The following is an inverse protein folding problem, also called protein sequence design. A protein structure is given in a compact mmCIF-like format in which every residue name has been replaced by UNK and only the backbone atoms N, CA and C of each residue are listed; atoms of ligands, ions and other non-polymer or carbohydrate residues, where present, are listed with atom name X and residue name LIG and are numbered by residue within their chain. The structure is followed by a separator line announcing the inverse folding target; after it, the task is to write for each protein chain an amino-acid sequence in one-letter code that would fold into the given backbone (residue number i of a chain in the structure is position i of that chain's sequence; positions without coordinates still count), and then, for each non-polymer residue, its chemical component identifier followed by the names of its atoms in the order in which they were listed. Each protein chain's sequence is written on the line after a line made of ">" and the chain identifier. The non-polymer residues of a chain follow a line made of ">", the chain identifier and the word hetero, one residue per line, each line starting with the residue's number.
data_IF_997939141816
#
_entry.id   IF_997939141816
#
_cell.length_a   1.000
_cell.length_b   1.000
_cell.length_c   1.000
_cell.angle_alpha   90.00
_cell.angle_beta   90.00
_cell.angle_gamma   90.00
#
_symmetry.space_group_name_H-M   'P 1'
#
loop_
_entity.id
_entity.type
_entity.pdbx_description
1 polymer ?
#
# COMPACT_ATOMS: atom_id res chain seq x y z
N UNK A 1 -0.49 19.51 -7.90
CA UNK A 1 -1.19 18.93 -8.77
C UNK A 1 0.47 18.48 -9.30
N UNK A 2 0.45 17.37 -10.38
CA UNK A 2 1.19 17.20 -10.96
C UNK A 2 1.00 17.71 -12.87
N UNK A 3 -0.43 16.92 -12.99
CA UNK A 3 -0.87 17.78 -14.21
C UNK A 3 -2.11 17.53 -14.07
N UNK A 4 -2.54 18.91 -14.68
CA UNK A 4 -3.80 19.41 -14.83
C UNK A 4 -4.99 18.70 -16.24
N UNK A 5 -4.16 18.54 -17.34
CA UNK A 5 -4.49 17.69 -18.24
C UNK A 5 -4.11 16.06 -18.60
N UNK A 6 -5.40 15.47 -18.77
CA UNK A 6 -4.80 13.89 -18.45
C UNK A 6 -5.49 13.56 -19.29
N UNK A 7 -5.22 12.04 -19.75
CA UNK A 7 -6.14 11.24 -20.61
C UNK A 7 -6.75 9.97 -19.77
N UNK A 8 -7.67 9.48 -20.28
CA UNK A 8 -8.54 8.92 -19.13
C UNK A 8 -7.44 7.52 -19.03
N UNK A 9 -7.36 7.02 -17.90
CA UNK A 9 -6.39 5.95 -17.41
C UNK A 9 -4.81 6.38 -17.28
N UNK A 10 -4.39 7.62 -17.45
CA UNK A 10 -3.37 8.18 -17.26
C UNK A 10 -3.25 8.60 -15.44
N UNK A 11 -2.26 8.81 -14.74
CA UNK A 11 -1.88 8.69 -13.47
C UNK A 11 -1.38 10.31 -13.24
N UNK A 12 -2.03 10.84 -12.21
CA UNK A 12 -1.38 12.24 -11.63
C UNK A 12 -1.49 12.49 -10.68
N UNK A 13 0.13 13.32 -9.82
CA UNK A 13 0.11 13.25 -8.74
C UNK A 13 -0.87 14.15 -7.67
N UNK A 14 -1.21 13.91 -6.71
CA UNK A 14 -1.69 14.98 -5.64
C UNK A 14 -0.79 15.14 -4.87
N UNK A 15 0.05 16.59 -4.30
CA UNK A 15 0.68 16.61 -3.18
C UNK A 15 0.10 17.53 -2.02
N UNK A 16 0.16 17.08 -1.07
CA UNK A 16 -0.53 17.86 -0.27
C UNK A 16 0.66 17.88 1.29
N UNK A 17 0.99 19.43 1.62
CA UNK A 17 1.85 19.75 2.88
C UNK A 17 1.48 20.39 3.28
N UNK A 18 1.51 19.83 4.63
CA UNK A 18 1.44 20.52 5.81
C UNK A 18 2.56 21.47 6.74
N UNK A 19 2.89 22.30 6.83
CA UNK A 19 3.82 22.70 7.51
C UNK A 19 3.47 24.07 8.48
N UNK A 20 4.13 24.22 9.78
CA UNK A 20 3.93 25.09 10.80
C UNK A 20 4.59 24.31 12.37
N UNK A 21 4.47 24.92 12.72
CA UNK A 21 4.96 24.93 14.35
C UNK A 21 3.41 24.42 15.27
N UNK A 22 4.15 23.33 16.14
CA UNK A 22 3.71 22.06 17.11
C UNK A 22 3.95 20.56 16.26
N UNK A 23 2.51 19.60 16.32
CA UNK A 23 2.52 18.58 16.29
C UNK A 23 1.90 18.09 15.06
N UNK A 24 3.13 18.25 13.84
CA UNK A 24 2.94 18.73 12.25
C UNK A 24 2.98 17.57 11.60
N UNK A 25 4.14 16.26 13.41
CA UNK A 25 3.98 14.72 13.00
C UNK A 25 3.00 13.68 12.96
N UNK A 26 2.58 14.27 13.48
CA UNK A 26 0.73 13.79 14.33
C UNK A 26 -0.33 13.67 13.15
N UNK A 27 -0.10 14.61 12.24
CA UNK A 27 -1.66 15.05 11.34
C UNK A 27 -1.64 13.92 10.11
N UNK A 28 -3.06 13.76 10.03
CA UNK A 28 -3.69 12.55 8.82
C UNK A 28 -4.08 13.23 8.00
N UNK A 29 -4.51 12.69 6.67
CA UNK A 29 -5.32 12.65 5.83
C UNK A 29 -6.10 11.99 5.32
N UNK A 30 -6.10 10.88 6.62
CA UNK A 30 -7.00 9.05 6.40
C UNK A 30 -8.55 9.67 5.36
N UNK A 31 -9.35 10.57 5.42
CA UNK A 31 -10.56 10.53 5.02
C UNK A 31 -10.74 11.85 4.00
N UNK A 32 -9.79 11.76 2.80
CA UNK A 32 -9.83 12.54 1.65
C UNK A 32 -11.12 12.28 1.02
N UNK A 33 -11.73 13.23 0.30
CA UNK A 33 -12.69 12.94 -0.47
C UNK A 33 -12.59 13.55 -1.12
N UNK A 34 -11.75 13.15 -2.19
CA UNK A 34 -11.60 13.79 -3.60
C UNK A 34 -12.19 13.88 -4.27
N UNK A 35 -13.49 12.88 -4.57
CA UNK A 35 -14.71 12.67 -5.16
C UNK A 35 -14.57 11.45 -5.99
N UNK A 36 -15.80 10.44 -6.33
CA UNK A 36 -15.81 9.31 -6.96
C UNK A 36 -15.16 9.12 -7.77
N UNK A 37 -14.72 9.99 -8.63
CA UNK A 37 -14.59 9.70 -10.18
C UNK A 37 -12.86 9.63 -9.64
N UNK A 38 -12.31 9.03 -9.25
CA UNK A 38 -10.66 8.99 -8.99
C UNK A 38 -10.81 7.32 -7.92
N UNK A 39 -9.79 7.12 -8.85
CA UNK A 39 -8.75 5.43 -7.87
C UNK A 39 -7.92 6.31 -7.25
N UNK A 40 -7.31 6.56 -5.88
CA UNK A 40 -7.07 6.65 -5.43
C UNK A 40 -5.87 6.11 -5.08
N UNK A 41 -4.88 5.85 -5.20
CA UNK A 41 -3.32 4.67 -4.02
C UNK A 41 -2.18 6.35 -3.25
N UNK A 42 -2.61 5.94 -2.10
CA UNK A 42 -1.76 6.60 -0.96
C UNK A 42 -0.41 6.57 -1.24
N UNK A 43 0.64 6.90 -0.49
CA UNK A 43 2.13 6.56 -0.56
C UNK A 43 2.27 7.07 0.67
N UNK A 44 3.19 6.50 1.20
CA UNK A 44 3.95 7.05 2.75
C UNK A 44 4.01 7.93 2.97
N UNK A 45 3.31 8.93 3.97
CA UNK A 45 3.95 10.71 4.37
C UNK A 45 5.20 10.39 5.02
N UNK A 46 5.98 11.69 4.24
CA UNK A 46 7.11 11.96 4.61
C UNK A 46 6.82 13.22 5.58
N UNK A 47 7.53 12.97 6.71
CA UNK A 47 7.78 14.23 7.40
C UNK A 47 9.58 14.36 7.47
N UNK A 48 9.71 16.00 8.19
CA UNK A 48 10.81 16.41 8.07
C UNK A 48 10.71 17.65 9.03
N UNK A 49 11.22 17.32 10.38
CA UNK A 49 10.89 17.90 11.24
C UNK A 49 12.19 19.51 11.12
N UNK A 50 11.23 20.53 11.99
CA UNK A 50 12.00 21.94 12.08
C UNK A 50 12.10 22.38 13.90
N UNK A 51 13.25 23.24 13.68
CA UNK A 51 13.09 23.97 14.92
C UNK A 51 13.15 25.36 14.53
N UNK A 52 12.54 26.11 15.33
CA UNK A 52 12.71 27.65 15.10
C UNK A 52 12.61 28.44 16.70
N UNK A 53 13.87 28.23 17.00
CA UNK A 53 13.86 29.24 18.53
C UNK A 53 13.66 28.00 18.98
N UNK A 54 13.05 28.68 20.13
CA UNK A 54 12.80 27.66 20.92
C UNK A 54 11.35 26.42 20.63
N UNK A 55 10.52 26.85 19.83
CA UNK A 55 9.51 25.95 19.54
C UNK A 55 9.98 24.75 18.11
N UNK A 56 9.49 23.47 18.74
CA UNK A 56 9.52 22.37 17.65
C UNK A 56 8.33 22.76 16.27
N UNK A 57 8.57 22.16 15.06
CA UNK A 57 7.34 22.33 13.98
C UNK A 57 7.88 21.28 13.17
N UNK A 58 7.51 21.08 12.28
CA UNK A 58 7.78 20.82 10.60
C UNK A 58 7.04 20.54 9.54
N UNK A 59 7.32 20.02 8.55
CA UNK A 59 6.46 19.62 7.58
C UNK A 59 6.42 18.31 7.13
N UNK A 60 4.81 17.78 6.67
CA UNK A 60 4.32 16.34 6.85
C UNK A 60 3.91 16.47 5.19
N UNK A 61 4.29 16.06 4.54
CA UNK A 61 3.89 15.48 2.73
C UNK A 61 3.09 14.19 2.47
N UNK A 62 2.40 14.72 2.12
CA UNK A 62 1.29 13.89 1.89
C UNK A 62 1.47 13.43 0.26
N UNK A 63 1.46 12.36 -0.22
CA UNK A 63 1.43 12.06 -1.83
C UNK A 63 0.29 10.77 -2.09
N UNK A 64 -0.77 11.51 -3.13
CA UNK A 64 -1.83 10.29 -3.79
C UNK A 64 -1.45 10.35 -5.44
N UNK A 65 -1.53 8.89 -6.10
CA UNK A 65 -1.49 8.78 -7.42
C UNK A 65 -3.02 8.72 -7.13
N UNK A 66 -3.52 9.74 -8.48
CA UNK A 66 -4.82 9.66 -8.87
C UNK A 66 -4.61 9.23 -10.28
N UNK A 67 -5.60 8.25 -10.48
CA UNK A 67 -6.12 7.60 -11.57
C UNK A 67 -7.36 7.96 -12.04
N UNK A 68 -7.83 8.99 -12.79
CA UNK A 68 -9.35 9.16 -13.53
C UNK A 68 -9.94 8.25 -14.60
N UNK A 69 -10.90 7.82 -13.99
CA UNK A 69 -11.93 6.76 -15.06
C UNK A 69 -13.08 7.03 -15.48
N UNK A 70 -13.36 8.44 -15.73
CA UNK A 70 -14.62 8.98 -15.92
C UNK A 70 -13.64 10.57 -16.74
N UNK A 71 -13.89 10.88 -18.15
CA UNK A 71 -13.73 11.87 -19.01
C UNK A 71 -14.08 13.37 -18.58
N UNK A 72 -14.19 14.52 -19.02
CA UNK A 72 -14.44 15.53 -19.03
C UNK A 72 -13.82 16.16 -17.94
N UNK A 73 -14.72 17.47 -17.28
CA UNK A 73 -13.65 18.61 -16.44
C UNK A 73 -14.22 17.72 -15.17
N UNK A 74 -13.17 17.86 -14.70
CA UNK A 74 -13.42 16.71 -12.83
C UNK A 74 -13.37 18.13 -11.92
N UNK A 75 -13.64 17.75 -10.33
CA UNK A 75 -12.34 18.70 -9.98
C UNK A 75 -12.46 18.18 -8.68
N UNK A 76 -11.29 18.35 -8.06
CA UNK A 76 -10.88 17.94 -6.38
C UNK A 76 -11.54 18.52 -5.60
N UNK A 77 -12.19 18.23 -4.74
CA UNK A 77 -12.76 19.50 -3.58
C UNK A 77 -11.51 20.28 -2.72
N UNK A 78 -11.79 21.05 -2.27
CA UNK A 78 -10.98 21.62 -1.39
C UNK A 78 -11.22 20.92 0.01
N UNK A 79 -9.31 20.52 0.66
CA UNK A 79 -9.17 19.89 1.32
C UNK A 79 -9.02 20.74 2.28
N UNK A 80 -9.42 20.15 3.94
CA UNK A 80 -9.32 20.90 5.26
C UNK A 80 -9.10 20.61 6.50
N UNK A 81 -8.07 21.03 7.07
CA UNK A 81 -7.59 20.63 8.05
C UNK A 81 -7.89 21.53 9.57
N UNK A 82 -8.41 20.46 10.55
CA UNK A 82 -8.71 21.16 12.04
C UNK A 82 -7.84 21.03 12.64
N UNK A 83 -7.13 22.43 13.28
CA UNK A 83 -6.15 22.41 14.33
C UNK A 83 -6.31 23.13 15.60
N UNK A 84 -5.75 22.67 16.72
CA UNK A 84 -6.32 23.53 17.79
C UNK A 84 -5.02 24.65 18.02
N UNK A 85 -5.28 26.07 18.31
CA UNK A 85 -4.27 27.97 18.57
C UNK A 85 -4.30 27.45 19.78
N UNK A 86 -3.17 27.10 20.62
CA UNK A 86 -3.06 27.22 21.74
C UNK A 86 -2.80 28.91 22.20
N UNK A 87 -2.59 29.46 21.45
CA UNK A 87 -2.13 30.80 21.90
C UNK A 87 -3.55 31.51 22.24
N UNK A 88 -4.50 31.37 21.56
CA UNK A 88 -5.74 32.09 21.13
C UNK A 88 -6.99 30.73 22.14
N UNK A 89 -6.24 29.56 22.15
CA UNK A 89 -7.68 28.69 23.16
C UNK A 89 -8.77 28.44 22.30
N UNK A 90 -8.17 28.11 20.63
CA UNK A 90 -9.39 27.84 19.92
C UNK A 90 -9.20 26.47 18.79
N UNK A 91 -9.95 26.02 18.27
CA UNK A 91 -10.32 25.17 17.12
C UNK A 91 -9.95 26.22 15.98
N UNK A 92 -9.35 26.27 14.83
CA UNK A 92 -9.35 26.49 13.76
C UNK A 92 -9.29 25.75 12.46
N UNK A 93 -10.01 25.94 11.31
CA UNK A 93 -9.59 25.56 9.95
C UNK A 93 -9.16 25.78 9.03
N UNK A 94 -8.06 25.38 8.35
CA UNK A 94 -7.40 25.89 7.15
C UNK A 94 -7.78 24.59 5.84
N UNK A 95 -8.10 25.92 4.71
CA UNK A 95 -8.76 24.86 3.27
C UNK A 95 -7.46 25.12 2.56
N UNK A 96 -7.46 23.99 1.35
CA UNK A 96 -6.75 24.27 0.10
C UNK A 96 -8.11 24.96 -0.67
N UNK A 97 -7.39 25.38 -1.52
CA UNK A 97 -8.28 25.37 -3.28
C UNK A 97 -8.84 24.80 -3.73
N UNK A 98 -9.95 24.43 -4.11
CA UNK A 98 -10.25 23.48 -5.27
C UNK A 98 -9.61 23.20 -6.49
N UNK A 99 -9.23 22.29 -7.39
CA UNK A 99 -8.09 21.98 -8.16
C UNK A 99 -9.02 21.14 -9.27
N UNK A 100 -9.03 22.11 -10.56
CA UNK A 100 -9.85 21.73 -11.50
C UNK A 100 -8.84 21.14 -12.27
N UNK A 101 -9.08 19.55 -13.04
CA UNK A 101 -8.69 18.55 -13.87
C UNK A 101 -9.34 18.40 -14.84
N UNK A 102 -8.69 18.86 -16.09
CA UNK A 102 -9.18 18.09 -17.13
C UNK A 102 -8.93 16.65 -18.59
N UNK A 103 -10.04 15.56 -18.68
CA UNK A 103 -9.61 14.55 -18.57
C UNK A 103 -10.16 14.35 -19.89
N UNK A 104 -8.91 13.96 -21.18
CA UNK A 104 -9.66 13.75 -22.47
C UNK A 104 -9.95 12.59 -22.29
N UNK A 105 -10.72 11.86 -23.50
CA UNK A 105 -11.00 10.38 -23.81
C UNK A 105 -9.17 9.83 -23.94
N UNK A 106 -9.09 8.54 -23.56
CA UNK A 106 -7.80 8.13 -23.51
C UNK A 106 -7.63 7.60 -25.42
N UNK A 107 -6.63 8.09 -25.72
CA UNK A 107 -6.19 7.49 -27.22
C UNK A 107 -6.00 6.12 -26.86
N UNK A 108 -6.07 5.45 -25.84
CA UNK A 108 -5.54 3.70 -26.24
C UNK A 108 -6.88 3.27 -26.30
N UNK A 109 -7.33 2.69 -28.13
CA UNK A 109 -7.65 1.75 -27.86
C UNK A 109 -6.99 0.52 -27.53
N UNK A 110 -7.04 0.08 -26.37
CA UNK A 110 -7.05 -1.51 -26.10
C UNK A 110 -8.54 -1.74 -26.03
N UNK A 111 -8.57 -2.36 -27.88
CA UNK A 111 -9.81 -3.36 -28.02
C UNK A 111 -9.44 -4.17 -27.12
N UNK A 112 -10.16 -4.29 -26.09
CA UNK A 112 -10.76 -5.42 -25.55
C UNK A 112 -11.39 -6.20 -26.19
N UNK A 113 -10.55 -6.96 -27.68
CA UNK A 113 -11.23 -8.03 -28.05
C UNK A 113 -11.66 -9.01 -27.32
N UNK A 114 -13.00 -8.68 -26.58
CA UNK A 114 -13.67 -10.01 -25.81
C UNK A 114 -14.13 -10.79 -27.00
N UNK A 115 -12.73 -11.85 -26.90
CA UNK A 115 -13.25 -13.31 -27.57
C UNK A 115 -14.31 -13.53 -27.29
N UNK A 116 -15.61 -13.16 -27.67
CA UNK A 116 -16.87 -13.69 -27.58
C UNK A 116 -16.44 -15.26 -28.05
N UNK A 117 -16.37 -16.26 -27.28
CA UNK A 117 -16.11 -17.44 -27.84
C UNK A 117 -17.55 -18.16 -27.90
N UNK A 118 -18.04 -17.92 -29.53
CA UNK A 118 -19.08 -18.63 -30.14
C UNK A 118 -18.40 -19.74 -30.21
N UNK A 119 -18.77 -20.80 -29.59
CA UNK A 119 -18.44 -22.42 -30.17
C UNK A 119 -19.26 -22.54 -31.36
N UNK A 120 -18.25 -23.35 -32.43
CA UNK A 120 -18.10 -23.90 -33.47
C UNK A 120 -17.28 -24.76 -34.12
N UNK A 121 -17.69 -25.91 -33.93
CA UNK A 121 -16.36 -27.24 -34.37
C UNK A 121 -15.56 -26.47 -35.59
N UNK A 122 -14.21 -26.04 -35.83
CA UNK A 122 -14.01 -26.12 -37.30
C UNK A 122 -12.38 -26.22 -37.13
N UNK A 123 -12.01 -27.35 -37.22
CA UNK A 123 -10.46 -27.68 -37.37
C UNK A 123 -9.87 -26.88 -38.56
N UNK A 124 -8.64 -26.08 -38.06
CA UNK A 124 -7.65 -25.55 -38.91
C UNK A 124 -6.30 -25.80 -38.46
N UNK A 125 -5.45 -26.41 -39.14
CA UNK A 125 -4.00 -26.52 -38.59
C UNK A 125 -3.61 -25.27 -38.80
N UNK A 126 -2.65 -25.46 -37.83
CA UNK A 126 -1.26 -24.97 -37.36
C UNK A 126 -1.27 -23.51 -37.48
N UNK A 127 -0.75 -22.58 -36.40
CA UNK A 127 0.35 -21.48 -35.80
C UNK A 127 1.12 -21.74 -35.05
N UNK A 128 1.68 -21.53 -34.88
CA UNK A 128 2.68 -21.72 -33.71
C UNK A 128 2.39 -21.02 -33.06
N UNK A 129 1.28 -20.20 -31.93
CA UNK A 129 1.72 -19.14 -31.16
C UNK A 129 2.89 -19.21 -29.89
N UNK A 130 3.88 -18.45 -30.22
CA UNK A 130 4.86 -18.28 -29.44
C UNK A 130 4.58 -17.43 -28.15
N UNK A 131 4.31 -18.23 -26.91
CA UNK A 131 3.72 -17.85 -25.76
C UNK A 131 4.71 -17.42 -25.34
N UNK A 132 5.10 -15.88 -25.15
CA UNK A 132 6.33 -15.37 -24.16
C UNK A 132 5.80 -14.95 -22.93
N UNK A 133 4.74 -15.65 -22.41
CA UNK A 133 4.56 -15.48 -20.99
C UNK A 133 4.36 -16.25 -20.20
N UNK A 134 6.24 -16.62 -19.63
CA UNK A 134 6.60 -17.36 -18.73
C UNK A 134 7.00 -16.74 -17.32
N UNK A 135 6.78 -15.54 -17.50
CA UNK A 135 6.86 -15.18 -15.86
C UNK A 135 5.75 -14.12 -15.15
N UNK A 136 4.73 -15.63 -14.80
CA UNK A 136 3.54 -15.27 -14.07
C UNK A 136 3.81 -16.85 -13.64
N UNK A 137 4.19 -16.73 -12.19
CA UNK A 137 4.17 -17.76 -11.77
C UNK A 137 2.56 -18.29 -10.82
N UNK A 138 2.80 -19.82 -11.38
CA UNK A 138 1.26 -20.49 -11.08
C UNK A 138 0.59 -20.27 -9.60
N UNK A 139 -0.25 -19.57 -10.05
CA UNK A 139 -1.32 -19.46 -8.76
C UNK A 139 -1.62 -20.30 -8.08
N UNK A 140 -1.34 -20.81 -6.94
CA UNK A 140 -1.99 -21.86 -6.26
C UNK A 140 -3.24 -22.03 -5.97
N UNK A 141 -3.99 -22.37 -6.38
CA UNK A 141 -5.28 -22.78 -6.51
C UNK A 141 -6.16 -23.48 -5.43
N UNK A 142 -5.17 -24.88 -5.30
CA UNK A 142 -5.81 -25.69 -4.69
C UNK A 142 -4.81 -25.65 -2.87
N UNK A 143 -5.83 -25.79 -1.87
CA UNK A 143 -5.18 -26.29 -0.68
C UNK A 143 -4.58 -27.21 -0.77
N UNK A 144 -4.34 -28.15 -1.66
CA UNK A 144 -3.70 -29.30 -1.73
C UNK A 144 -2.18 -29.33 -1.91
N UNK A 145 -1.48 -27.87 -2.86
CA UNK A 145 -0.39 -27.66 -2.93
C UNK A 145 0.33 -27.07 -2.09
N UNK A 146 -0.47 -26.83 -0.76
CA UNK A 146 0.40 -26.30 0.10
C UNK A 146 0.99 -27.48 0.59
N UNK A 147 1.78 -27.43 1.03
CA UNK A 147 3.02 -28.79 1.39
C UNK A 147 2.91 -28.47 2.98
N UNK A 148 1.91 -29.36 3.98
CA UNK A 148 2.23 -29.12 5.13
C UNK A 148 3.68 -29.15 6.06
N UNK A 149 3.84 -28.57 6.78
CA UNK A 149 5.34 -28.84 7.07
C UNK A 149 5.18 -30.05 8.17
N UNK A 150 5.11 -31.07 7.34
CA UNK A 150 5.22 -32.45 9.14
C UNK A 150 6.85 -32.51 9.31
N UNK A 151 7.11 -32.38 10.52
CA UNK A 151 8.29 -32.64 11.15
C UNK A 151 8.65 -34.09 10.98
N UNK A 152 9.69 -34.51 10.50
CA UNK A 152 10.23 -36.12 10.16
C UNK A 152 10.54 -36.45 11.67
N UNK A 153 10.09 -37.55 12.13
CA UNK A 153 10.34 -38.17 13.22
C UNK A 153 11.75 -38.16 13.89
N UNK A 154 13.03 -38.08 12.86
CA UNK A 154 13.71 -37.48 13.30
C UNK A 154 14.43 -36.32 13.80
N UNK A 155 13.93 -35.01 13.26
CA UNK A 155 14.05 -33.55 14.31
C UNK A 155 13.01 -33.35 14.87
N UNK A 156 12.05 -34.39 14.65
CA UNK A 156 11.22 -34.69 16.36
C UNK A 156 12.06 -35.04 17.80
N UNK A 157 13.14 -36.07 17.34
CA UNK A 157 13.41 -36.62 18.44
C UNK A 157 14.81 -35.69 18.64
N UNK A 158 15.57 -35.14 17.53
CA UNK A 158 16.95 -33.87 17.33
C UNK A 158 16.28 -32.82 18.90
N UNK A 159 15.15 -32.05 18.33
CA UNK A 159 14.43 -31.56 19.38
C UNK A 159 14.13 -31.52 20.62
N UNK A 160 13.46 -32.97 20.55
CA UNK A 160 13.08 -33.31 22.15
C UNK A 160 14.61 -33.70 23.19
N UNK A 161 15.56 -34.28 22.26
CA UNK A 161 16.90 -34.96 23.05
C UNK A 161 17.58 -32.83 23.19
N UNK A 162 17.41 -32.39 22.32
CA UNK A 162 17.82 -30.75 22.84
C UNK A 162 17.27 -30.36 23.83
N UNK A 163 16.32 -30.39 24.37
CA UNK A 163 15.63 -29.84 25.53
C UNK A 163 15.49 -30.72 26.83
N UNK A 164 16.14 -32.07 26.45
CA UNK A 164 16.03 -33.35 27.86
C UNK A 164 17.52 -33.07 28.57
N UNK A 165 18.31 -33.03 27.28
CA UNK A 165 20.08 -32.84 27.75
C UNK A 165 20.60 -32.16 28.87
N UNK A 166 20.16 -30.47 28.59
CA UNK A 166 20.29 -29.74 29.52
C UNK A 166 19.82 -29.52 31.07
N UNK A 167 18.21 -30.19 30.72
CA UNK A 167 17.85 -30.41 31.62
C UNK A 167 18.21 -31.48 32.73
N UNK A 168 18.58 -32.46 32.54
CA UNK A 168 19.61 -33.42 32.76
C UNK A 168 20.37 -33.35 33.43
N UNK A 169 21.10 -32.43 33.11
CA UNK A 169 23.07 -32.18 33.28
C UNK A 169 22.27 -31.26 34.22
N UNK A 170 21.40 -30.45 34.58
CA UNK A 170 21.02 -29.59 35.82
C UNK A 170 20.41 -30.17 36.61
N UNK A 171 19.77 -31.27 36.79
CA UNK A 171 19.08 -32.30 37.73
C UNK A 171 20.58 -33.05 38.76
N UNK A 172 21.54 -33.25 37.44
CA UNK A 172 22.44 -34.09 37.69
C UNK A 172 23.32 -33.25 39.05
N UNK A 173 24.06 -31.88 38.59
CA UNK A 173 24.78 -30.90 39.27
C UNK A 173 23.88 -30.39 40.46
N UNK A 174 22.59 -30.47 40.67
CA UNK A 174 21.95 -30.04 41.28
C UNK A 174 22.04 -31.32 42.44
N UNK A 175 22.12 -32.51 42.31
CA UNK A 175 22.14 -33.52 43.15
C UNK A 175 23.46 -33.97 43.17
N UNK A 176 24.16 -33.67 43.06
CA UNK A 176 26.09 -33.48 43.44
C UNK A 176 25.76 -32.29 44.43
N UNK A 177 25.39 -31.73 43.88
CA UNK A 177 25.11 -30.44 45.26
C UNK A 177 24.73 -30.54 46.67
N UNK A 178 23.77 -30.86 46.30
CA UNK A 178 23.22 -31.53 47.99
C UNK A 178 23.39 -32.80 48.45
N UNK A 179 24.68 -33.44 47.70
CA UNK A 179 25.14 -34.60 48.19
C UNK A 179 26.75 -34.60 48.78
N UNK A 180 27.56 -33.26 48.38
CA UNK A 180 28.83 -32.63 49.04
C UNK A 180 27.89 -31.79 50.69
#
# INVERSE_FOLDING_TARGET
>A
IGKENLDAGDTTTLTVTVSGIGNVMDVSLTNLNLGDQFKIYPDQPIFTKSIHGNQIGGEKIFKFALVPFTTGRQTISSISLHYFDPDKDEYNTISTNPISLTIKPGTGTENLNLVQSKMAPTQQKGSTVSILARDILPIHTRVEDFKSVTFDKNQRIMYMTGILIPILIYLIAAGYIRYI
#
